data_IF_586776744423
#
_entry.id   IF_586776744423
#
_cell.length_a   1.000
_cell.length_b   1.000
_cell.length_c   1.000
_cell.angle_alpha   90.00
_cell.angle_beta   90.00
_cell.angle_gamma   90.00
#
_symmetry.space_group_name_H-M   'P 1'
#
loop_
_entity.id
_entity.type
_entity.pdbx_description
1 polymer ?
#
# COMPACT_ATOMS: atom_id res chain seq x y z
N UNK A 1 -54.14 -37.57 36.39
CA UNK A 1 -52.57 -37.85 36.21
C UNK A 1 -52.47 -37.62 34.62
N UNK A 2 -51.98 -35.80 34.27
CA UNK A 2 -51.73 -36.05 32.63
C UNK A 2 -50.38 -35.99 32.50
N UNK A 3 -49.76 -36.81 31.84
CA UNK A 3 -48.68 -37.32 30.88
C UNK A 3 -48.45 -36.06 30.23
N UNK A 4 -47.66 -35.54 29.91
CA UNK A 4 -47.22 -34.21 28.88
C UNK A 4 -46.63 -35.35 28.16
N UNK A 5 -46.78 -34.72 26.49
CA UNK A 5 -46.38 -35.59 25.01
C UNK A 5 -44.45 -34.57 25.10
N UNK A 6 -43.77 -36.02 25.47
CA UNK A 6 -42.52 -35.98 25.26
C UNK A 6 -42.36 -35.50 23.78
N UNK A 7 -41.79 -34.00 23.40
CA UNK A 7 -42.26 -33.99 21.88
C UNK A 7 -40.11 -34.71 21.78
N UNK A 8 -39.60 -35.82 21.11
CA UNK A 8 -38.68 -35.94 20.09
C UNK A 8 -38.57 -34.49 19.51
N UNK A 9 -37.10 -33.89 19.92
CA UNK A 9 -36.60 -33.18 19.18
C UNK A 9 -35.30 -34.07 17.98
N UNK A 10 -35.94 -34.10 16.47
CA UNK A 10 -35.40 -34.63 15.44
C UNK A 10 -33.89 -33.42 16.01
N UNK A 11 -32.37 -34.63 16.42
CA UNK A 11 -31.42 -33.99 15.90
C UNK A 11 -30.93 -34.47 14.25
N UNK A 12 -31.40 -33.33 13.83
CA UNK A 12 -30.86 -33.06 12.38
C UNK A 12 -29.13 -33.08 11.95
N UNK A 13 -28.71 -34.05 11.81
CA UNK A 13 -27.07 -34.10 11.61
C UNK A 13 -26.72 -33.46 10.23
N UNK A 14 -26.01 -32.73 10.03
CA UNK A 14 -25.37 -32.17 8.62
C UNK A 14 -25.40 -33.71 7.58
N UNK A 15 -25.39 -33.41 6.55
CA UNK A 15 -25.64 -34.29 5.86
C UNK A 15 -23.87 -33.79 4.91
N UNK A 16 -23.06 -35.06 3.93
CA UNK A 16 -21.85 -34.72 3.89
C UNK A 16 -22.20 -33.88 2.24
N UNK A 17 -23.15 -34.07 2.16
CA UNK A 17 -23.38 -32.91 0.57
C UNK A 17 -23.39 -31.67 1.10
N UNK A 18 -23.92 -31.14 1.93
CA UNK A 18 -24.31 -29.70 2.06
C UNK A 18 -23.00 -29.46 2.50
N UNK A 19 -22.06 -30.43 3.41
CA UNK A 19 -20.27 -29.78 3.40
C UNK A 19 -19.74 -29.44 2.30
N UNK A 20 -19.65 -30.46 1.56
CA UNK A 20 -19.60 -30.69 0.26
C UNK A 20 -19.38 -29.56 -1.08
N UNK A 21 -21.08 -28.98 -0.69
CA UNK A 21 -21.49 -27.83 -1.62
C UNK A 21 -20.69 -26.36 -1.29
N UNK A 22 -20.63 -26.34 0.12
CA UNK A 22 -20.07 -25.02 0.61
C UNK A 22 -18.63 -25.30 0.52
N UNK A 23 -17.94 -26.31 0.64
CA UNK A 23 -16.31 -26.00 0.51
C UNK A 23 -15.92 -25.79 -1.19
N UNK A 24 -16.97 -26.24 -2.08
CA UNK A 24 -17.25 -25.94 -3.57
C UNK A 24 -16.86 -24.49 -3.59
N UNK A 25 -17.81 -23.97 -2.95
CA UNK A 25 -18.55 -22.28 -3.06
C UNK A 25 -17.47 -21.65 -2.62
N UNK A 26 -16.69 -22.01 -1.35
CA UNK A 26 -15.63 -21.02 -0.82
C UNK A 26 -14.44 -21.77 -1.73
N UNK A 27 -14.53 -22.61 -2.34
CA UNK A 27 -12.74 -22.41 -2.92
C UNK A 27 -13.34 -21.73 -4.25
N UNK A 28 -14.17 -21.48 -5.05
CA UNK A 28 -14.10 -20.72 -6.42
C UNK A 28 -14.39 -19.49 -5.92
N UNK A 29 -14.88 -19.05 -5.08
CA UNK A 29 -14.47 -17.47 -4.46
C UNK A 29 -13.51 -17.14 -3.89
N UNK A 30 -12.30 -17.91 -3.63
CA UNK A 30 -11.09 -17.59 -2.84
C UNK A 30 -10.11 -17.90 -3.86
N UNK A 31 -10.10 -18.44 -4.93
CA UNK A 31 -9.71 -18.32 -6.48
C UNK A 31 -10.06 -16.91 -7.34
N UNK A 32 -10.83 -16.30 -7.10
CA UNK A 32 -11.26 -14.86 -7.90
C UNK A 32 -10.55 -13.74 -6.15
N UNK A 33 -10.70 -13.83 -5.29
CA UNK A 33 -10.64 -12.83 -4.44
C UNK A 33 -9.32 -12.60 -3.94
N UNK A 34 -8.63 -13.75 -3.72
CA UNK A 34 -6.99 -13.35 -3.76
C UNK A 34 -6.20 -12.74 -4.41
N UNK A 35 -5.90 -12.99 -5.95
CA UNK A 35 -5.50 -11.85 -6.64
C UNK A 35 -6.14 -10.92 -6.66
N UNK A 36 -7.14 -10.62 -6.57
CA UNK A 36 -8.24 -8.97 -5.96
C UNK A 36 -7.57 -8.23 -5.36
N UNK A 37 -7.75 -9.35 -3.70
CA UNK A 37 -7.05 -8.52 -2.80
C UNK A 37 -5.43 -8.16 -2.51
N UNK A 38 -4.72 -9.24 -3.59
CA UNK A 38 -3.33 -8.78 -3.75
C UNK A 38 -3.06 -7.77 -4.21
N UNK A 39 -4.02 -6.81 -5.32
CA UNK A 39 -3.50 -5.95 -6.25
C UNK A 39 -4.06 -4.70 -5.59
N UNK A 40 -5.45 -4.51 -4.80
CA UNK A 40 -5.68 -3.75 -3.47
C UNK A 40 -4.72 -3.93 -2.84
N UNK A 41 -3.95 -4.12 -1.90
CA UNK A 41 -2.56 -4.29 -0.95
C UNK A 41 -1.81 -3.53 -1.82
N UNK A 42 -1.27 -4.02 -3.10
CA UNK A 42 -0.46 -2.91 -3.54
C UNK A 42 -0.99 -1.68 -3.80
N UNK A 43 -2.03 -1.44 -4.28
CA UNK A 43 -1.98 -0.04 -4.41
C UNK A 43 -2.87 0.77 -3.15
N UNK A 44 -2.87 -0.04 -2.04
CA UNK A 44 -2.70 0.71 -1.07
C UNK A 44 -1.44 0.98 -0.24
N UNK A 45 -0.36 0.12 -0.42
CA UNK A 45 1.24 0.66 -0.13
C UNK A 45 1.48 1.68 -0.95
N UNK A 46 1.11 1.79 -2.54
CA UNK A 46 1.37 2.81 -3.46
C UNK A 46 1.05 4.23 -3.35
N UNK A 47 0.17 4.25 -2.58
CA UNK A 47 -1.04 5.54 -2.06
C UNK A 47 0.07 6.17 -0.49
N UNK A 48 0.54 5.08 0.09
CA UNK A 48 1.05 5.63 1.41
C UNK A 48 2.70 6.39 0.73
N UNK A 49 3.44 5.69 -0.06
CA UNK A 49 4.44 6.16 -0.90
C UNK A 49 4.22 7.35 -1.52
N UNK A 50 3.03 7.63 -2.07
CA UNK A 50 2.29 8.88 -3.10
C UNK A 50 2.34 9.78 -1.90
N UNK A 51 1.55 9.27 -1.14
CA UNK A 51 1.53 10.56 0.31
C UNK A 51 2.41 10.93 1.11
N UNK A 52 3.57 10.52 0.66
CA UNK A 52 5.04 10.74 1.81
C UNK A 52 5.72 11.65 0.28
N UNK A 53 5.86 11.14 -0.46
CA UNK A 53 6.47 11.72 -1.68
C UNK A 53 6.31 12.99 -1.82
N UNK A 54 4.34 13.28 -2.05
CA UNK A 54 4.11 14.84 -1.99
C UNK A 54 4.43 15.77 -0.48
N UNK A 55 4.50 15.31 0.15
CA UNK A 55 4.85 15.78 1.61
C UNK A 55 6.22 16.59 1.51
N UNK A 56 7.07 15.22 0.95
CA UNK A 56 8.89 15.06 0.68
C UNK A 56 9.00 16.74 -0.87
N UNK A 57 8.09 16.07 -1.27
CA UNK A 57 8.07 17.34 -2.74
C UNK A 57 7.55 18.80 -2.29
N UNK A 58 6.69 19.11 -1.20
CA UNK A 58 6.22 20.06 -0.63
C UNK A 58 7.26 20.58 -0.03
N UNK A 59 8.01 20.01 1.09
CA UNK A 59 9.39 20.32 1.86
C UNK A 59 10.65 21.03 0.74
N UNK A 60 10.61 20.44 -0.27
CA UNK A 60 11.36 20.43 -1.49
C UNK A 60 11.56 21.89 -1.80
N UNK A 61 10.27 22.17 -2.11
CA UNK A 61 9.87 23.73 -2.02
C UNK A 61 9.91 24.99 -1.07
N UNK A 62 9.90 24.15 -0.21
CA UNK A 62 9.98 25.34 0.76
C UNK A 62 11.14 25.67 1.54
N UNK A 63 12.00 24.27 1.22
CA UNK A 63 13.39 24.60 0.99
C UNK A 63 14.37 25.16 0.26
N UNK A 64 13.64 25.27 -0.96
CA UNK A 64 13.88 26.03 -2.03
C UNK A 64 14.08 27.67 -2.18
N UNK A 65 12.36 27.87 -1.53
CA UNK A 65 12.06 29.10 -1.29
C UNK A 65 12.86 30.06 0.14
N UNK A 66 13.39 29.00 0.83
CA UNK A 66 14.65 29.38 1.99
C UNK A 66 15.92 29.76 1.43
N UNK A 67 16.77 28.78 1.13
CA UNK A 67 18.10 28.60 0.25
C UNK A 67 17.92 29.26 -1.71
N UNK A 68 17.25 29.21 -1.72
CA UNK A 68 17.34 29.22 -3.12
C UNK A 68 17.91 28.13 -3.97
N UNK A 69 17.36 27.05 -3.42
CA UNK A 69 18.46 25.85 -4.25
C UNK A 69 18.02 24.57 -3.24
N UNK A 70 17.84 23.55 -4.03
CA UNK A 70 16.82 22.12 -3.70
C UNK A 70 18.29 21.55 -2.49
N UNK A 71 17.59 20.90 -1.65
CA UNK A 71 18.21 20.15 -0.72
C UNK A 71 18.63 18.87 -1.58
N UNK A 72 19.55 18.04 -1.03
CA UNK A 72 20.35 17.38 -1.73
C UNK A 72 20.21 15.85 -1.41
N UNK A 73 18.97 15.76 -0.11
CA UNK A 73 18.90 14.16 0.09
C UNK A 73 17.04 14.56 1.04
N UNK A 74 16.58 13.32 1.17
CA UNK A 74 15.45 13.30 2.38
C UNK A 74 16.15 13.96 3.44
N UNK A 75 16.87 12.76 4.17
CA UNK A 75 17.67 13.17 5.43
C UNK A 75 18.29 14.70 5.91
N UNK A 76 18.28 15.35 4.89
CA UNK A 76 18.97 16.98 4.94
C UNK A 76 17.51 17.98 5.09
N UNK A 77 16.27 17.19 4.87
CA UNK A 77 14.57 17.96 4.79
C UNK A 77 14.30 17.82 6.58
N UNK A 78 14.82 16.33 7.00
CA UNK A 78 14.33 15.58 8.47
C UNK A 78 15.42 16.56 9.39
N UNK A 79 16.99 16.69 9.47
CA UNK A 79 17.52 17.21 10.31
C UNK A 79 16.92 19.04 10.05
N UNK A 80 17.15 19.38 8.99
CA UNK A 80 16.22 20.64 9.31
C UNK A 80 14.49 21.16 9.65
N UNK A 81 13.99 20.20 9.91
CA UNK A 81 13.09 20.28 10.73
C UNK A 81 11.63 20.64 9.31
N UNK A 82 12.10 20.78 8.01
CA UNK A 82 11.26 20.45 6.95
C UNK A 82 10.08 19.43 6.91
N UNK A 83 10.60 18.08 7.35
CA UNK A 83 9.71 16.80 6.48
C UNK A 83 9.88 16.50 8.29
N UNK A 84 8.61 15.44 8.50
CA UNK A 84 8.71 14.79 9.40
C UNK A 84 8.26 13.47 8.61
N UNK A 85 8.45 11.97 8.68
CA UNK A 85 8.18 10.92 8.28
C UNK A 85 7.89 10.05 9.50
N UNK A 86 6.85 9.34 9.33
CA UNK A 86 6.07 8.38 10.52
C UNK A 86 7.07 6.98 10.25
N UNK A 87 7.39 6.40 12.02
CA UNK A 87 8.60 5.32 11.38
C UNK A 87 7.94 4.30 11.25
N UNK A 88 6.92 4.28 11.20
CA UNK A 88 6.06 2.72 10.32
C UNK A 88 6.36 3.23 8.75
N UNK A 89 6.35 4.51 8.50
CA UNK A 89 6.82 4.65 7.22
C UNK A 89 8.02 4.08 6.46
N UNK A 90 9.19 4.81 7.22
CA UNK A 90 10.13 4.58 7.13
C UNK A 90 10.97 3.44 7.14
N UNK A 91 10.00 2.85 8.09
CA UNK A 91 10.36 1.24 7.65
C UNK A 91 9.67 0.50 6.93
N UNK A 92 9.23 1.08 5.75
CA UNK A 92 8.36 -0.05 4.88
C UNK A 92 9.21 0.71 3.58
N UNK A 93 9.83 2.24 3.42
CA UNK A 93 10.02 3.03 2.21
C UNK A 93 11.22 3.63 2.35
N UNK A 94 12.07 3.33 1.65
CA UNK A 94 13.17 4.50 1.64
C UNK A 94 12.70 5.22 0.57
N UNK A 95 13.06 6.73 1.00
CA UNK A 95 12.85 7.97 -0.29
C UNK A 95 13.94 8.64 -0.58
N UNK A 96 14.36 8.91 -1.93
CA UNK A 96 15.89 9.16 -2.51
C UNK A 96 15.28 10.39 -3.31
N UNK A 97 15.67 11.65 -3.20
CA UNK A 97 15.51 12.60 -4.03
C UNK A 97 16.97 12.51 -5.31
N UNK A 98 15.98 12.78 -6.50
CA UNK A 98 17.15 12.36 -7.66
C UNK A 98 17.12 13.63 -8.45
N UNK A 99 18.19 14.06 -9.10
CA UNK A 99 18.81 15.37 -9.49
C UNK A 99 18.87 16.17 -8.36
N UNK A 100 19.98 17.21 -8.92
CA UNK A 100 20.69 17.49 -7.21
C UNK A 100 20.36 19.23 -7.19
N UNK A 101 19.96 19.92 -7.74
CA UNK A 101 19.14 21.25 -8.39
C UNK A 101 18.86 21.94 -9.73
N UNK A 102 17.57 21.70 -10.11
CA UNK A 102 16.81 20.78 -9.83
C UNK A 102 16.53 19.39 -9.55
N UNK A 103 15.47 18.85 -7.99
CA UNK A 103 15.37 17.77 -8.44
C UNK A 103 14.28 17.49 -9.41
N UNK A 104 14.63 16.66 -9.94
CA UNK A 104 14.12 15.54 -11.06
C UNK A 104 12.93 15.06 -11.03
N UNK A 105 13.31 14.46 -10.12
CA UNK A 105 12.34 12.63 -9.49
C UNK A 105 12.67 12.45 -8.28
N UNK A 106 11.59 12.12 -7.34
CA UNK A 106 11.63 11.59 -6.11
C UNK A 106 11.41 10.24 -6.11
N UNK A 107 12.30 9.01 -5.62
CA UNK A 107 12.05 7.95 -5.47
C UNK A 107 12.05 7.33 -4.44
N UNK A 108 10.76 6.42 -4.10
CA UNK A 108 10.37 5.68 -3.07
C UNK A 108 10.82 4.34 -3.14
N UNK A 109 11.77 3.29 -2.37
CA UNK A 109 12.24 2.02 -2.57
C UNK A 109 11.33 1.39 -1.21
N UNK A 110 10.73 0.27 -2.01
CA UNK A 110 10.20 -0.63 -0.48
C UNK A 110 11.33 -1.56 0.00
N UNK A 111 11.56 -1.40 1.72
CA UNK A 111 12.69 -2.03 2.41
C UNK A 111 12.41 -3.48 2.71
N UNK A 112 13.17 -4.44 3.40
CA UNK A 112 12.97 -5.90 3.33
C UNK A 112 11.71 -6.08 4.46
N UNK A 113 12.03 -4.95 5.11
CA UNK A 113 10.49 -4.68 6.07
C UNK A 113 9.29 -4.92 5.78
N UNK A 114 9.01 -4.66 4.52
CA UNK A 114 8.30 -4.17 3.89
C UNK A 114 7.32 -5.91 3.62
N UNK A 115 6.03 -5.78 4.08
CA UNK A 115 5.11 -7.64 3.89
C UNK A 115 4.90 -7.53 2.71
N UNK A 116 4.66 -6.88 1.70
CA UNK A 116 4.97 -6.51 0.20
C UNK A 116 6.41 -7.18 -0.52
N UNK A 117 7.35 -7.82 0.14
CA UNK A 117 8.51 -7.59 -0.40
C UNK A 117 9.64 -6.36 -0.11
N UNK A 118 10.50 -6.31 -0.60
CA UNK A 118 11.96 -5.40 -1.15
C UNK A 118 11.57 -5.23 -2.57
N UNK A 119 12.35 -4.13 -2.78
CA UNK A 119 12.82 -3.64 -4.36
C UNK A 119 11.23 -3.09 -5.04
N UNK A 120 10.40 -3.06 -4.93
CA UNK A 120 9.26 -2.40 -5.35
C UNK A 120 9.76 -0.48 -5.11
N UNK A 121 9.10 -0.19 -6.16
CA UNK A 121 9.68 0.94 -6.55
C UNK A 121 8.40 1.83 -7.09
N UNK A 122 8.40 3.45 -6.16
CA UNK A 122 7.37 4.09 -7.10
C UNK A 122 8.30 5.66 -6.94
N UNK A 123 7.77 5.85 -8.48
CA UNK A 123 8.53 7.37 -8.78
C UNK A 123 7.68 8.40 -9.15
N UNK A 124 7.75 9.70 -8.66
CA UNK A 124 7.43 10.56 -9.27
C UNK A 124 8.15 11.72 -9.98
N UNK A 125 7.64 12.41 -11.20
CA UNK A 125 8.44 13.00 -12.01
C UNK A 125 7.69 14.31 -11.64
N UNK A 126 8.65 15.16 -11.74
CA UNK A 126 8.60 16.58 -10.95
C UNK A 126 8.42 17.46 -12.09
N UNK A 127 8.80 17.15 -13.29
CA UNK A 127 8.55 17.71 -14.81
C UNK A 127 7.03 17.30 -14.79
N UNK A 128 6.52 15.97 -15.18
CA UNK A 128 5.35 15.84 -15.74
C UNK A 128 4.49 15.60 -14.33
N UNK A 129 5.01 15.85 -13.00
CA UNK A 129 3.51 15.64 -11.82
C UNK A 129 3.04 14.15 -12.08
N UNK A 130 3.22 13.48 -12.46
CA UNK A 130 2.80 11.60 -12.81
C UNK A 130 3.69 11.16 -11.96
N UNK A 131 2.84 10.13 -10.93
CA UNK A 131 3.60 9.00 -10.45
C UNK A 131 3.56 7.63 -11.26
N UNK A 132 4.57 6.89 -11.32
CA UNK A 132 4.80 5.39 -11.59
C UNK A 132 4.97 4.45 -10.98
N UNK A 133 5.21 3.21 -11.34
CA UNK A 133 5.91 2.05 -10.80
C UNK A 133 4.61 1.17 -9.59
N UNK A 134 5.33 0.69 -9.08
CA UNK A 134 4.68 -0.33 -8.07
C UNK A 134 2.96 -0.03 -7.50
N UNK A 135 2.12 -0.92 -7.62
CA UNK A 135 0.70 -0.69 -7.48
C UNK A 135 -0.01 0.55 -8.12
N UNK A 136 0.40 1.21 -9.04
CA UNK A 136 0.14 2.43 -9.73
C UNK A 136 -0.72 1.83 -11.20
N UNK A 137 -1.37 1.65 -11.45
CA UNK A 137 -2.11 1.57 -13.23
C UNK A 137 -0.44 1.94 -14.25
N UNK A 138 -0.64 1.06 -15.33
CA UNK A 138 0.45 1.67 -16.25
C UNK A 138 -0.12 2.35 -17.20
N UNK A 139 0.21 3.40 -18.16
CA UNK A 139 0.24 3.79 -18.98
C UNK A 139 -0.92 2.99 -20.11
N UNK A 140 -1.06 1.45 -20.03
CA UNK A 140 -1.67 0.92 -21.32
C UNK A 140 -2.67 0.57 -20.18
N UNK A 141 -3.27 0.95 -19.32
CA UNK A 141 -4.21 0.72 -18.55
C UNK A 141 -5.56 1.70 -18.09
N UNK A 142 -4.90 3.06 -18.56
CA UNK A 142 -5.59 4.03 -18.67
C UNK A 142 -6.31 4.60 -20.20
#
# INVERSE_FOLDING_TARGET
MNMLPNFKRQDRGFTLIEVLVVVVIVAILAAISVPIYIQYVQGARASDAQATIGAIYNSVKMYRQDYGEDPTSVEELQELEYLEIDEGTERQWTFTLIGSNPVTQIEAVSTAEMKGGAGHVVLFDVETGRFSGYGLPTDEEM
#
